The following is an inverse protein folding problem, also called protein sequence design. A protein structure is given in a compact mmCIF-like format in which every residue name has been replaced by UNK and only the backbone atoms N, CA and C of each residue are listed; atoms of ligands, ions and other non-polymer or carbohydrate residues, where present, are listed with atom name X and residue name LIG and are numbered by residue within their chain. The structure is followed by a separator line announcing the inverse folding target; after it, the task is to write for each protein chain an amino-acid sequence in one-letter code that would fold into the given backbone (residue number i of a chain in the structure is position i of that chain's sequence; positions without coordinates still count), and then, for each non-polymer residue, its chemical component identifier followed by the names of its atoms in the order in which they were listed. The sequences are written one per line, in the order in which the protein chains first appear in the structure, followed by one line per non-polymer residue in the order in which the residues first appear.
data_IF_956555646229
#
_entry.id   IF_956555646229
#
_cell.length_a   1.000
_cell.length_b   1.000
_cell.length_c   1.000
_cell.angle_alpha   90.00
_cell.angle_beta   90.00
_cell.angle_gamma   90.00
#
_symmetry.space_group_name_H-M   'P 1'
#
loop_
_entity.id
_entity.type
_entity.pdbx_description
1 polymer ?
#
# COMPACT_ATOMS: atom_id res chain seq x y z
N UNK A 1 -11.86 23.12 -15.60
CA UNK A 1 -11.77 21.85 -15.60
C UNK A 1 -11.99 21.38 -16.99
N UNK A 2 -10.95 20.32 -17.86
CA UNK A 2 -11.38 19.75 -19.04
C UNK A 2 -12.56 19.43 -19.39
N UNK A 3 -13.01 19.59 -20.65
CA UNK A 3 -14.42 19.08 -20.80
C UNK A 3 -14.31 17.76 -21.53
N UNK A 4 -14.69 16.14 -20.91
CA UNK A 4 -14.84 14.96 -21.15
C UNK A 4 -16.14 14.44 -21.54
N UNK A 5 -16.95 15.50 -22.03
CA UNK A 5 -18.56 15.30 -22.29
C UNK A 5 -18.34 13.90 -23.58
N UNK A 6 -17.58 14.49 -24.57
CA UNK A 6 -17.56 13.61 -25.70
C UNK A 6 -16.36 12.27 -25.68
N UNK A 7 -15.98 11.72 -24.50
CA UNK A 7 -15.20 10.47 -24.03
C UNK A 7 -16.44 9.46 -24.11
N UNK A 8 -15.92 8.11 -24.24
CA UNK A 8 -16.97 7.14 -23.99
C UNK A 8 -16.24 7.05 -22.48
N UNK A 9 -17.21 6.09 -21.64
CA UNK A 9 -16.86 5.58 -20.72
C UNK A 9 -16.22 4.54 -20.67
N UNK A 10 -15.13 4.20 -20.30
CA UNK A 10 -14.04 2.74 -20.11
C UNK A 10 -13.65 2.58 -18.91
N UNK A 11 -13.56 1.39 -18.34
CA UNK A 11 -13.01 0.97 -16.95
C UNK A 11 -11.40 1.62 -16.89
N UNK A 12 -11.33 1.89 -15.82
CA UNK A 12 -10.00 2.95 -15.47
C UNK A 12 -9.72 2.07 -13.61
N UNK A 13 -8.17 2.09 -13.82
CA UNK A 13 -8.08 2.27 -12.11
C UNK A 13 -6.71 2.90 -12.11
N UNK A 14 -6.25 3.16 -10.74
CA UNK A 14 -5.54 4.19 -10.07
C UNK A 14 -4.62 2.93 -8.95
N UNK A 15 -3.23 3.10 -8.83
CA UNK A 15 -2.97 2.96 -7.26
C UNK A 15 -1.53 3.77 -7.27
N UNK A 16 -2.34 4.48 -5.70
CA UNK A 16 -1.09 4.88 -4.75
C UNK A 16 -0.80 4.48 -3.80
N UNK A 17 0.42 4.71 -3.46
CA UNK A 17 1.40 5.01 -1.98
C UNK A 17 1.04 5.64 -1.19
N UNK A 18 1.63 5.82 -0.03
CA UNK A 18 2.52 6.80 0.96
C UNK A 18 2.85 5.79 2.01
N UNK A 19 3.57 6.69 2.33
CA UNK A 19 4.42 6.29 4.04
C UNK A 19 3.96 7.04 5.47
N UNK A 20 3.84 6.56 6.17
CA UNK A 20 3.87 7.52 7.70
C UNK A 20 4.77 6.97 8.33
N UNK A 21 6.07 7.87 8.63
CA UNK A 21 7.00 7.58 9.42
C UNK A 21 7.21 7.73 10.80
N UNK A 22 7.10 6.59 11.82
CA UNK A 22 6.64 6.57 12.66
C UNK A 22 8.04 6.17 13.98
N UNK A 23 7.93 6.87 14.94
CA UNK A 23 9.14 5.92 15.90
C UNK A 23 9.04 4.53 16.39
N UNK A 24 10.35 4.12 16.91
CA UNK A 24 10.04 2.24 17.49
C UNK A 24 8.42 2.35 18.49
N UNK A 25 8.72 3.20 19.80
CA UNK A 25 7.15 2.91 20.49
C UNK A 25 6.34 3.09 19.97
N UNK A 26 5.79 4.24 18.66
CA UNK A 26 4.93 4.14 18.21
C UNK A 26 4.28 3.02 17.05
N UNK A 27 5.58 2.29 16.31
CA UNK A 27 5.53 1.09 15.47
C UNK A 27 5.04 0.14 16.69
N UNK A 28 5.75 -0.30 17.87
CA UNK A 28 5.28 -1.18 18.94
C UNK A 28 3.92 -0.86 19.45
N UNK A 29 3.54 -0.10 19.65
CA UNK A 29 1.96 0.18 20.27
C UNK A 29 0.98 -0.04 18.68
N UNK A 30 1.58 0.09 17.83
CA UNK A 30 0.53 -0.58 16.59
C UNK A 30 0.37 -1.94 16.30
N UNK A 31 1.72 -2.61 16.37
CA UNK A 31 1.82 -3.73 16.61
C UNK A 31 0.90 -4.46 17.17
N UNK A 32 1.08 -4.28 18.53
CA UNK A 32 0.78 -4.62 19.97
C UNK A 32 -1.30 -4.12 20.29
N UNK A 33 -1.38 -3.44 18.97
CA UNK A 33 -3.04 -2.47 19.63
C UNK A 33 -2.98 -1.96 20.54
N UNK A 34 -1.69 -1.72 21.41
CA UNK A 34 -2.09 -0.43 22.39
C UNK A 34 -1.85 1.19 22.22
N UNK A 35 -2.59 1.64 21.12
CA UNK A 35 -2.75 2.89 21.01
C UNK A 35 -3.81 3.30 21.73
N UNK A 36 -3.70 4.91 22.39
CA UNK A 36 -4.56 4.94 23.83
C UNK A 36 -6.01 5.11 22.71
N UNK A 37 -6.15 5.45 21.61
CA UNK A 37 -7.49 5.75 20.34
C UNK A 37 -7.88 4.71 19.66
N UNK A 38 -7.42 3.32 20.21
CA UNK A 38 -8.16 2.55 19.74
C UNK A 38 -7.22 2.05 18.32
N UNK A 39 -8.10 1.23 17.30
CA UNK A 39 -7.59 0.55 15.82
C UNK A 39 -7.53 1.77 15.28
N UNK A 40 -6.02 1.91 15.17
CA UNK A 40 -5.52 3.00 13.95
C UNK A 40 -5.97 2.57 12.60
N UNK A 41 -5.38 1.10 12.07
CA UNK A 41 -5.31 0.64 10.74
C UNK A 41 -6.67 0.36 10.29
N UNK A 42 -7.89 0.06 11.11
CA UNK A 42 -9.42 -0.11 10.36
C UNK A 42 -9.97 1.51 10.48
N UNK A 43 -9.78 2.48 11.38
CA UNK A 43 -10.01 3.98 11.54
C UNK A 43 -9.62 4.97 10.12
N UNK A 44 -8.06 4.37 9.53
CA UNK A 44 -7.66 4.88 8.75
C UNK A 44 -7.71 4.34 7.48
N UNK A 45 -8.11 2.93 7.10
CA UNK A 45 -8.84 2.17 6.00
C UNK A 45 -9.74 2.55 6.00
N UNK A 46 -10.96 3.40 6.52
CA UNK A 46 -12.32 3.49 6.43
C UNK A 46 -12.27 5.26 5.87
N UNK A 47 -11.36 5.87 6.68
CA UNK A 47 -11.15 7.24 6.50
C UNK A 47 -10.71 7.74 4.82
N UNK A 48 -9.88 6.41 4.35
CA UNK A 48 -9.10 6.86 3.01
C UNK A 48 -10.13 6.13 2.08
N UNK A 49 -11.01 5.12 2.40
CA UNK A 49 -12.29 5.27 1.53
C UNK A 49 -13.36 6.25 1.36
N UNK A 50 -13.57 6.51 2.72
CA UNK A 50 -14.39 7.80 2.33
C UNK A 50 -13.79 9.18 1.94
N UNK A 51 -12.99 9.23 1.67
CA UNK A 51 -11.74 10.31 1.40
C UNK A 51 -12.20 10.02 -0.42
N UNK A 52 -11.78 9.10 -0.66
CA UNK A 52 -11.98 8.62 -2.28
C UNK A 52 -13.41 9.26 -3.37
N UNK A 53 -14.08 9.45 -1.83
CA UNK A 53 -15.88 9.64 -2.67
C UNK A 53 -15.76 11.32 -2.56
N UNK A 54 -14.90 11.60 -1.77
CA UNK A 54 -14.98 13.54 -1.34
C UNK A 54 -13.91 14.14 -2.33
N UNK A 55 -13.17 13.49 -3.28
CA UNK A 55 -12.55 14.17 -4.08
C UNK A 55 -12.63 15.67 -5.22
N UNK A 56 -14.18 15.72 -5.71
CA UNK A 56 -14.51 16.74 -6.30
C UNK A 56 -15.33 17.91 -5.17
N UNK A 57 -14.81 17.84 -3.70
CA UNK A 57 -15.10 18.64 -2.54
C UNK A 57 -14.32 19.13 -2.22
N UNK A 58 -12.90 18.62 -2.41
CA UNK A 58 -11.64 18.85 -2.14
C UNK A 58 -10.70 19.51 -3.40
N UNK A 59 -10.69 18.91 -4.29
CA UNK A 59 -10.32 19.68 -5.30
C UNK A 59 -10.84 20.26 -6.47
N UNK A 60 -10.91 21.52 -6.72
CA UNK A 60 -12.17 22.49 -7.57
C UNK A 60 -12.14 22.33 -8.60
N UNK A 61 -10.86 21.60 -9.02
CA UNK A 61 -10.94 21.39 -11.25
C UNK A 61 -11.12 19.83 -11.39
N UNK A 62 -11.44 19.05 -9.93
CA UNK A 62 -11.89 17.55 -10.76
C UNK A 62 -12.98 16.84 -10.78
N UNK A 63 -13.02 16.08 -11.88
CA UNK A 63 -14.53 15.98 -12.17
C UNK A 63 -15.21 15.37 -10.93
N UNK A 64 -16.75 15.55 -10.86
CA UNK A 64 -17.45 14.14 -10.42
C UNK A 64 -17.79 13.11 -11.09
N UNK A 65 -16.77 12.23 -10.37
CA UNK A 65 -17.15 10.35 -10.98
C UNK A 65 -17.43 9.49 -9.37
N UNK A 66 -18.14 8.25 -10.17
CA UNK A 66 -18.32 6.98 -9.65
C UNK A 66 -17.31 6.23 -9.00
N UNK A 67 -16.60 6.33 -7.88
CA UNK A 67 -16.02 5.28 -7.23
C UNK A 67 -16.31 4.20 -7.10
N UNK A 68 -16.42 3.33 -8.33
CA UNK A 68 -16.99 1.93 -7.98
C UNK A 68 -16.72 0.98 -7.28
N UNK A 69 -15.06 0.90 -7.14
CA UNK A 69 -13.95 -0.02 -6.41
C UNK A 69 -13.45 0.80 -5.34
N UNK A 70 -12.73 0.62 -4.27
CA UNK A 70 -11.47 1.02 -3.21
C UNK A 70 -11.31 0.60 -2.17
N UNK A 71 -10.02 -0.06 -2.54
CA UNK A 71 -9.01 -1.02 -1.53
C UNK A 71 -8.27 0.17 -0.99
N UNK A 72 -8.69 -0.17 0.62
CA UNK A 72 -7.35 0.43 1.39
C UNK A 72 -6.21 -0.22 2.26
N UNK A 73 -5.11 -0.75 1.85
CA UNK A 73 -4.64 -1.38 2.62
C UNK A 73 -3.15 -0.67 3.60
N UNK A 74 -3.12 -1.37 4.67
CA UNK A 74 -2.21 -0.95 5.86
C UNK A 74 -1.54 -2.35 6.36
N UNK A 75 0.19 -1.51 6.64
CA UNK A 75 0.97 -2.53 6.57
C UNK A 75 2.00 -1.66 7.97
N UNK A 76 2.05 -2.24 9.00
CA UNK A 76 3.07 -1.56 10.46
C UNK A 76 4.39 -2.09 9.65
N UNK A 77 4.97 -1.32 9.26
CA UNK A 77 6.84 -1.73 8.74
C UNK A 77 7.60 -1.17 10.14
N UNK A 78 8.91 -1.50 9.78
CA UNK A 78 9.56 -0.96 10.33
C UNK A 78 9.88 0.59 10.50
N UNK A 79 9.98 1.06 9.82
CA UNK A 79 9.94 2.62 9.61
C UNK A 79 8.59 3.30 10.20
N UNK A 80 7.28 2.45 10.24
CA UNK A 80 5.84 3.20 10.43
C UNK A 80 5.18 1.87 9.85
N UNK A 81 4.19 2.77 9.12
CA UNK A 81 3.05 2.61 8.26
C UNK A 81 2.92 2.74 7.00
N UNK A 82 2.87 1.64 5.93
CA UNK A 82 2.84 1.55 4.27
C UNK A 82 1.51 1.81 4.16
N UNK A 83 0.91 2.52 3.64
CA UNK A 83 -0.11 2.78 2.99
C UNK A 83 -0.30 2.49 1.42
N UNK A 84 -1.34 1.75 0.83
CA UNK A 84 -1.75 1.53 -0.51
C UNK A 84 -3.16 1.35 -0.34
N UNK A 85 -3.72 2.93 -1.57
CA UNK A 85 -5.03 2.32 -2.01
C UNK A 85 -4.75 1.99 -3.37
N UNK A 86 -5.77 1.00 -4.10
CA UNK A 86 -6.62 0.74 -5.66
C UNK A 86 -8.28 1.44 -5.39
N UNK A 87 -8.05 2.28 -6.51
CA UNK A 87 -9.70 2.66 -6.57
C UNK A 87 -9.74 2.35 -8.23
N UNK A 88 -11.01 2.08 -8.71
CA UNK A 88 -11.24 1.60 -9.85
C UNK A 88 -12.74 2.53 -10.46
N UNK A 89 -12.93 2.96 -11.26
CA UNK A 89 -14.53 3.01 -12.01
C UNK A 89 -14.63 2.56 -13.39
N UNK A 90 -15.43 3.18 -13.79
CA UNK A 90 -16.01 2.87 -15.07
C UNK A 90 -16.22 4.41 -15.67
N UNK A 91 -15.90 5.42 -15.83
CA UNK A 91 -16.01 6.27 -16.45
C UNK A 91 -15.05 6.99 -17.38
N UNK A 92 -15.66 8.64 -17.70
CA UNK A 92 -14.39 9.18 -18.73
C UNK A 92 -13.36 10.23 -18.28
N UNK A 93 -13.11 10.22 -17.20
CA UNK A 93 -11.95 10.35 -16.41
C UNK A 93 -11.01 9.66 -15.79
N UNK A 94 -9.98 9.53 -15.20
CA UNK A 94 -8.80 8.83 -14.48
C UNK A 94 -9.36 8.89 -12.91
N UNK A 95 -8.71 8.24 -11.96
CA UNK A 95 -9.13 7.55 -10.23
C UNK A 95 -7.91 7.95 -9.82
N UNK A 96 -6.92 8.49 -10.46
CA UNK A 96 -5.13 9.14 -9.77
C UNK A 96 -5.65 9.83 -8.64
N UNK A 97 -6.97 10.62 -8.51
CA UNK A 97 -6.63 11.45 -7.55
C UNK A 97 -7.85 10.99 -6.53
N UNK A 98 -8.66 10.00 -6.81
CA UNK A 98 -9.17 9.52 -5.64
C UNK A 98 -8.16 8.23 -4.87
N UNK A 99 -6.88 7.98 -5.53
CA UNK A 99 -6.25 6.88 -5.24
C UNK A 99 -5.14 7.67 -4.46
N UNK A 100 -4.68 8.78 -4.48
CA UNK A 100 -3.99 9.47 -3.94
C UNK A 100 -4.48 10.22 -2.68
N UNK A 101 -6.19 11.02 -2.85
CA UNK A 101 -6.36 10.96 -1.70
C UNK A 101 -6.63 10.49 -1.33
N UNK A 102 -7.20 8.59 -0.71
CA UNK A 102 -7.46 8.11 -0.21
C UNK A 102 -6.21 7.69 0.80
N UNK A 103 -4.80 7.37 0.27
CA UNK A 103 -3.70 6.90 0.42
C UNK A 103 -3.05 8.32 1.82
N UNK A 104 -3.28 9.80 0.92
CA UNK A 104 -3.14 10.62 2.00
C UNK A 104 -3.96 10.98 3.30
N UNK A 105 -5.74 11.19 3.39
CA UNK A 105 -6.30 10.83 4.28
C UNK A 105 -6.08 9.62 5.03
N UNK A 106 -6.06 8.08 4.64
CA UNK A 106 -5.54 7.20 5.47
C UNK A 106 -4.15 7.28 6.51
N UNK A 107 -3.30 8.25 5.53
CA UNK A 107 -1.96 8.48 6.40
C UNK A 107 -2.67 9.84 7.15
N UNK A 108 -3.30 10.45 7.46
CA UNK A 108 -3.76 11.96 7.99
C UNK A 108 -4.49 11.00 9.18
N UNK A 109 -5.00 10.34 8.99
CA UNK A 109 -5.68 9.40 10.31
C UNK A 109 -4.80 8.72 10.99
N UNK A 110 -3.69 7.97 10.59
CA UNK A 110 -2.82 7.14 11.33
C UNK A 110 -2.19 8.50 12.15
N UNK A 111 -1.63 9.51 11.13
CA UNK A 111 -0.97 10.65 12.24
C UNK A 111 -1.40 11.04 13.48
N UNK A 112 -2.83 11.54 13.40
CA UNK A 112 -4.23 12.04 14.20
C UNK A 112 -4.43 10.67 15.51
N UNK A 113 -4.10 9.62 15.45
CA UNK A 113 -4.34 8.68 16.20
C UNK A 113 -3.33 8.39 17.00
N UNK A 114 -1.89 8.90 16.38
CA UNK A 114 -0.45 8.36 16.97
C UNK A 114 0.46 9.43 17.53
N UNK A 115 -0.09 10.79 17.37
CA UNK A 115 0.45 12.26 17.40
C UNK A 115 0.48 12.10 18.98
N UNK A 116 -0.44 11.72 19.74
CA UNK A 116 -0.37 11.65 21.27
C UNK A 116 0.62 11.21 21.72
N UNK A 117 1.34 10.06 20.74
CA UNK A 117 2.84 8.99 21.56
C UNK A 117 3.88 9.77 21.11
N UNK A 118 4.08 10.12 19.71
CA UNK A 118 5.17 10.93 19.26
C UNK A 118 4.40 12.14 17.99
N UNK A 119 5.04 13.29 18.24
CA UNK A 119 4.98 13.91 17.83
C UNK A 119 5.41 14.47 16.33
N UNK A 120 6.88 13.52 16.03
CA UNK A 120 7.71 13.46 15.54
C UNK A 120 6.81 12.69 13.83
N UNK A 121 5.78 12.19 14.01
CA UNK A 121 5.11 11.10 12.97
C UNK A 121 4.76 12.30 11.96
N UNK A 122 5.04 11.80 10.70
CA UNK A 122 5.05 12.55 9.28
C UNK A 122 4.54 11.35 8.29
N UNK A 123 3.81 12.43 7.36
CA UNK A 123 3.27 11.74 6.17
C UNK A 123 3.91 12.16 5.47
N UNK A 124 4.76 11.19 4.69
CA UNK A 124 5.97 10.86 3.28
C UNK A 124 5.35 10.33 1.87
N UNK A 125 5.79 10.81 0.98
CA UNK A 125 5.98 10.15 -0.62
C UNK A 125 4.98 9.51 -0.37
N UNK A 126 3.60 10.42 -0.63
CA UNK A 126 2.45 9.95 -1.40
C UNK A 126 2.12 10.65 -2.96
N UNK A 127 2.53 9.27 -3.68
CA UNK A 127 2.45 9.17 -5.14
C UNK A 127 1.96 8.38 -5.30
N UNK A 128 0.96 8.35 -7.14
CA UNK A 128 0.50 7.63 -7.69
C UNK A 128 1.57 6.78 -8.37
N UNK A 129 1.31 5.41 -8.33
CA UNK A 129 2.66 4.55 -8.78
C UNK A 129 2.30 3.92 -9.66
N UNK A 130 0.82 3.51 -10.40
CA UNK A 130 0.28 3.03 -11.36
C UNK A 130 -1.25 3.42 -11.90
N UNK A 131 -1.31 3.82 -12.90
CA UNK A 131 -2.74 3.52 -13.82
C UNK A 131 -2.95 2.42 -14.59
N UNK A 132 -3.85 1.83 -15.04
CA UNK A 132 -4.85 1.46 -16.37
C UNK A 132 -6.17 1.75 -16.93
N UNK A 133 -5.87 1.86 -17.97
CA UNK A 133 -7.18 1.97 -18.97
C UNK A 133 -7.10 3.48 -19.36
N UNK A 134 -8.50 3.97 -20.53
CA UNK A 134 -8.60 5.00 -21.13
C UNK A 134 -7.21 5.57 -21.99
N UNK A 135 -7.80 6.80 -22.85
CA UNK A 135 -7.04 6.74 -23.87
C UNK A 135 -5.41 6.89 -23.75
N UNK A 136 -4.98 6.75 -22.58
CA UNK A 136 -3.29 7.20 -22.50
C UNK A 136 -2.79 6.01 -22.08
N UNK A 137 -3.92 5.00 -21.37
CA UNK A 137 -3.02 3.38 -21.57
C UNK A 137 -2.14 3.32 -19.97
N UNK A 138 -1.89 1.90 -20.44
CA UNK A 138 -1.37 1.99 -18.87
C UNK A 138 0.43 2.38 -18.75
N UNK A 139 0.31 2.99 -17.20
CA UNK A 139 1.50 3.59 -16.99
C UNK A 139 1.94 2.85 -15.53
N UNK A 140 2.94 2.33 -15.29
CA UNK A 140 3.61 2.66 -13.82
C UNK A 140 4.70 3.18 -13.40
N UNK A 141 5.09 3.39 -12.34
CA UNK A 141 6.04 4.44 -11.87
C UNK A 141 7.25 3.39 -11.78
N UNK A 142 8.40 3.89 -12.81
CA UNK A 142 9.54 2.91 -12.33
C UNK A 142 10.24 2.69 -10.76
N UNK A 143 10.27 1.77 -9.87
CA UNK A 143 10.70 1.40 -8.68
C UNK A 143 12.18 2.45 -8.65
N UNK A 144 11.71 3.08 -7.89
CA UNK A 144 13.38 3.75 -6.88
C UNK A 144 13.67 2.65 -6.14
N UNK A 145 15.24 3.27 -6.18
CA UNK A 145 15.95 2.86 -5.19
C UNK A 145 15.44 2.79 -4.12
N UNK A 146 14.65 3.75 -3.30
CA UNK A 146 14.01 3.58 -2.19
C UNK A 146 13.01 2.40 -1.64
N UNK A 147 12.44 1.84 -2.84
CA UNK A 147 11.48 1.05 -2.86
C UNK A 147 11.72 -0.27 -2.87
N UNK A 148 13.20 -1.32 -2.53
CA UNK A 148 13.82 -2.30 -2.14
C UNK A 148 14.03 -2.53 -1.14
N UNK A 149 13.53 -1.49 -0.10
CA UNK A 149 14.05 -2.11 1.29
C UNK A 149 12.39 -3.51 1.93
N UNK A 150 13.05 -4.16 1.64
CA UNK A 150 12.42 -5.45 2.31
C UNK A 150 12.10 -6.69 1.49
N UNK A 151 12.68 -7.58 1.29
CA UNK A 151 12.80 -9.14 1.25
C UNK A 151 13.86 -9.53 0.68
N UNK A 152 14.86 -9.80 1.05
CA UNK A 152 16.08 -11.21 0.92
C UNK A 152 15.88 -11.87 2.27
N UNK A 153 14.86 -12.97 2.16
CA UNK A 153 14.97 -13.90 2.65
C UNK A 153 16.35 -15.21 1.91
N UNK A 154 17.33 -14.98 2.57
CA UNK A 154 18.45 -15.81 2.26
C UNK A 154 17.91 -17.32 2.51
N UNK A 155 18.02 -17.74 1.70
CA UNK A 155 17.54 -19.30 1.76
C UNK A 155 19.03 -20.00 1.73
N UNK A 156 19.24 -20.26 3.06
CA UNK A 156 20.31 -20.77 3.31
C UNK A 156 20.33 -22.46 2.80
N UNK A 157 20.31 -22.68 1.77
CA UNK A 157 20.32 -23.83 1.46
C UNK A 157 21.92 -24.59 1.98
N UNK A 158 21.84 -25.29 2.85
CA UNK A 158 23.34 -25.93 3.57
C UNK A 158 23.23 -27.16 3.15
N UNK A 159 24.02 -27.82 1.82
CA UNK A 159 24.08 -28.56 1.23
C UNK A 159 25.22 -29.43 2.06
N UNK A 160 24.89 -30.29 2.52
CA UNK A 160 25.59 -31.34 3.15
C UNK A 160 25.71 -32.60 2.18
N UNK A 161 27.06 -32.68 1.99
CA UNK A 161 27.25 -34.19 1.59
C UNK A 161 27.52 -34.78 2.40
N UNK A 162 26.63 -36.32 2.46
CA UNK A 162 27.05 -37.22 2.83
C UNK A 162 27.76 -37.82 2.04
N UNK A 163 29.46 -38.58 2.50
CA UNK A 163 29.92 -39.21 1.95
C UNK A 163 29.72 -40.71 1.86
N UNK A 164 29.48 -41.34 0.64
CA UNK A 164 29.33 -43.00 0.23
C UNK A 164 30.47 -43.59 0.79
N UNK A 165 30.43 -44.76 2.09
CA UNK A 165 30.97 -45.33 2.30
C UNK A 165 30.81 -46.80 2.54
N UNK A 166 31.47 -47.05 1.35
CA UNK A 166 31.43 -48.80 1.17
C UNK A 166 31.39 -49.76 2.43
N UNK A 167 30.71 -50.61 2.84
CA UNK A 167 31.22 -51.49 3.32
C UNK A 167 30.60 -53.07 2.82
N UNK A 168 31.35 -53.70 1.80
CA UNK A 168 30.79 -55.34 1.85
C UNK A 168 30.96 -56.48 3.01
N UNK A 169 30.56 -57.42 3.20
CA UNK A 169 31.11 -58.62 3.90
C UNK A 169 29.64 -59.04 4.31
N UNK A 170 29.21 -60.33 4.35
CA UNK A 170 29.48 -61.49 3.97
C UNK A 170 28.18 -62.80 4.64
N UNK A 171 27.97 -63.36 3.96
CA UNK A 171 27.54 -64.84 3.88
C UNK A 171 27.04 -65.00 5.22
N UNK A 172 26.02 -66.36 5.49
CA UNK A 172 25.98 -67.12 6.13
C UNK A 172 24.49 -68.52 6.61
N UNK A 173 24.54 -68.93 5.64
CA UNK A 173 23.97 -70.44 6.64
C UNK A 173 22.80 -70.18 7.99
N UNK A 174 21.95 -70.14 7.54
CA UNK A 174 21.13 -72.02 7.81
C UNK A 174 19.61 -71.44 7.88
#
# INVERSE_FOLDING_TARGET
MVDVTGKAPSVRQARATALVTCSAPVVQALRTGSVPKGDVLAVARVAGIAAAKKVPDLLPLAHVIGVHGCQVDLEVIKEGVRVEATVRTADRTGVEMEALTAVTVAGLAVVDMVKGVDRDVALRDARVVAKSGGRSGDWSRPASADDTGGTQDTEDTGSSRISQEKQDRHCGRS
#
